data_IF_459978052949
#
_entry.id   IF_459978052949
#
_cell.length_a   1.000
_cell.length_b   1.000
_cell.length_c   1.000
_cell.angle_alpha   90.00
_cell.angle_beta   90.00
_cell.angle_gamma   90.00
#
_symmetry.space_group_name_H-M   'P 1'
#
loop_
_entity.id
_entity.type
_entity.pdbx_description
1 polymer ?
#
# COMPACT_ATOMS: atom_id res chain seq x y z
N UNK A 1 -12.76 -62.41 41.83
CA UNK A 1 -11.60 -61.49 43.11
C UNK A 1 -10.44 -61.14 42.77
N UNK A 2 -10.16 -59.73 42.89
CA UNK A 2 -8.70 -59.05 42.26
C UNK A 2 -7.53 -59.26 43.53
N UNK A 3 -6.57 -60.07 43.32
CA UNK A 3 -5.71 -60.20 44.39
C UNK A 3 -5.21 -58.92 44.76
N UNK A 4 -4.65 -58.63 46.37
CA UNK A 4 -4.08 -57.43 46.71
C UNK A 4 -3.03 -56.89 46.34
N UNK A 5 -2.18 -57.58 45.47
CA UNK A 5 -1.01 -56.66 44.97
C UNK A 5 -1.32 -56.08 43.55
N UNK A 6 -2.46 -56.31 42.58
CA UNK A 6 -2.56 -55.77 41.60
C UNK A 6 -3.77 -55.09 41.76
N UNK A 7 -4.46 -54.47 42.68
CA UNK A 7 -4.97 -53.29 43.25
C UNK A 7 -4.14 -52.46 43.49
N UNK A 8 -3.05 -52.16 44.27
CA UNK A 8 -1.52 -51.65 44.49
C UNK A 8 -0.97 -51.10 43.39
N UNK A 9 -1.04 -52.22 42.55
CA UNK A 9 -0.39 -51.70 41.15
C UNK A 9 -1.35 -50.47 40.43
N UNK A 10 -2.18 -50.84 40.22
CA UNK A 10 -3.68 -50.07 39.43
C UNK A 10 -3.82 -48.99 39.99
N UNK A 11 -3.70 -48.56 41.32
CA UNK A 11 -3.13 -47.56 42.06
C UNK A 11 -2.64 -46.67 42.28
N UNK A 12 -1.49 -47.23 42.32
CA UNK A 12 -0.17 -46.36 41.98
C UNK A 12 0.15 -46.03 40.12
N UNK A 13 -0.82 -46.71 39.10
CA UNK A 13 -0.89 -46.09 38.21
C UNK A 13 -1.56 -45.08 37.75
N UNK A 14 -2.51 -45.14 38.41
CA UNK A 14 -3.91 -44.17 38.34
C UNK A 14 -2.83 -42.91 39.26
N UNK A 15 -2.49 -42.84 40.16
CA UNK A 15 -2.06 -41.85 40.83
C UNK A 15 -0.52 -41.44 40.96
N UNK A 16 0.16 -42.00 39.03
CA UNK A 16 1.19 -41.46 38.53
C UNK A 16 0.44 -40.89 37.30
N UNK A 17 -0.69 -41.13 36.53
CA UNK A 17 -1.09 -40.89 35.48
C UNK A 17 -1.95 -39.08 35.73
N UNK A 18 -2.31 -39.65 37.13
CA UNK A 18 -3.13 -38.15 37.94
C UNK A 18 -1.86 -36.99 37.96
N UNK A 19 -0.95 -37.25 38.31
CA UNK A 19 0.08 -36.78 38.85
C UNK A 19 1.11 -35.76 37.19
N UNK A 20 1.01 -36.81 36.40
CA UNK A 20 1.71 -36.18 35.25
C UNK A 20 0.39 -35.54 34.55
N UNK A 21 -0.77 -35.65 34.74
CA UNK A 21 -1.95 -34.62 34.08
C UNK A 21 -1.88 -33.59 34.46
N UNK A 22 -1.55 -33.34 36.06
CA UNK A 22 -1.27 -32.25 36.39
C UNK A 22 -0.46 -30.97 36.02
N UNK A 23 0.92 -32.00 35.60
CA UNK A 23 2.16 -31.48 35.59
C UNK A 23 2.40 -31.20 34.63
N UNK A 24 1.83 -31.52 33.55
CA UNK A 24 1.40 -31.11 31.68
C UNK A 24 0.44 -30.12 31.48
N UNK A 25 -0.61 -29.64 32.10
CA UNK A 25 -1.69 -28.52 32.49
C UNK A 25 -0.71 -27.26 33.11
N UNK A 26 -0.12 -27.59 34.13
CA UNK A 26 0.83 -26.71 34.79
C UNK A 26 1.69 -26.12 34.06
N UNK A 27 2.46 -26.79 32.92
CA UNK A 27 3.71 -26.17 31.99
C UNK A 27 2.96 -25.45 31.03
N UNK A 28 1.64 -25.74 30.43
CA UNK A 28 0.67 -25.48 29.38
C UNK A 28 0.23 -23.90 29.83
N UNK A 29 -0.65 -23.95 31.25
CA UNK A 29 -0.81 -22.75 31.79
C UNK A 29 0.21 -21.66 32.05
N UNK A 30 1.42 -21.91 31.78
CA UNK A 30 2.59 -20.98 32.53
C UNK A 30 3.15 -20.68 30.96
N UNK A 31 2.89 -21.28 29.68
CA UNK A 31 3.19 -21.13 28.46
C UNK A 31 1.71 -20.20 27.76
N UNK A 32 0.93 -20.84 28.26
CA UNK A 32 -0.46 -20.29 27.63
C UNK A 32 -1.20 -18.99 27.53
N UNK A 33 -0.05 -17.78 27.36
CA UNK A 33 -0.99 -16.71 26.90
C UNK A 33 0.21 -16.55 26.11
N UNK A 34 0.41 -16.63 24.44
CA UNK A 34 0.29 -15.92 23.61
C UNK A 34 0.67 -17.15 21.95
N UNK A 35 -0.25 -17.81 21.97
CA UNK A 35 -0.28 -18.36 20.47
C UNK A 35 -1.65 -18.80 19.64
N UNK A 36 -1.67 -17.86 18.79
CA UNK A 36 -2.97 -17.52 17.92
C UNK A 36 -2.09 -16.12 17.05
N UNK A 37 -1.68 -17.00 15.60
CA UNK A 37 -1.25 -18.24 14.73
C UNK A 37 -0.11 -18.25 14.30
N UNK A 38 0.44 -19.61 14.82
CA UNK A 38 1.56 -19.74 13.46
C UNK A 38 1.39 -20.47 12.33
N UNK A 39 1.23 -19.85 11.65
CA UNK A 39 1.66 -20.75 10.20
C UNK A 39 2.41 -19.48 9.08
N UNK A 40 4.10 -20.46 9.03
CA UNK A 40 4.99 -19.81 8.22
C UNK A 40 5.86 -18.55 8.95
N UNK A 41 6.78 -19.15 9.30
CA UNK A 41 7.64 -19.16 9.67
C UNK A 41 8.68 -18.28 8.60
N UNK A 42 9.11 -16.52 8.75
CA UNK A 42 10.31 -15.95 8.03
C UNK A 42 10.14 -14.79 7.86
N UNK A 43 10.63 -14.18 9.27
CA UNK A 43 11.02 -12.57 9.10
C UNK A 43 11.18 -11.76 10.70
N UNK A 44 12.18 -12.66 11.39
CA UNK A 44 12.78 -11.77 11.97
C UNK A 44 13.64 -10.93 11.84
N UNK A 45 14.21 -10.88 10.36
CA UNK A 45 14.76 -9.95 9.78
C UNK A 45 14.18 -8.95 8.96
N UNK A 46 13.35 -8.12 9.08
CA UNK A 46 12.92 -7.52 8.94
C UNK A 46 12.22 -6.22 9.28
N UNK A 47 12.50 -6.29 10.74
CA UNK A 47 12.13 -5.89 12.42
C UNK A 47 13.49 -3.82 12.26
N UNK A 48 14.55 -4.56 11.65
CA UNK A 48 15.49 -3.29 11.33
C UNK A 48 15.49 -2.35 10.39
N UNK A 49 14.09 -2.64 8.95
CA UNK A 49 14.54 -1.80 8.29
C UNK A 49 13.11 -0.86 8.80
N UNK A 50 14.08 0.31 8.90
CA UNK A 50 13.87 1.75 8.88
C UNK A 50 13.09 1.77 7.66
N UNK A 51 12.04 1.30 7.26
CA UNK A 51 11.40 1.50 6.16
C UNK A 51 11.01 2.62 5.48
N UNK A 52 11.89 3.28 4.50
CA UNK A 52 11.81 5.12 4.26
C UNK A 52 10.48 4.95 3.53
N UNK A 53 9.60 5.92 3.93
CA UNK A 53 8.47 6.31 3.57
C UNK A 53 8.39 6.91 2.02
N UNK A 54 7.86 5.73 1.65
CA UNK A 54 7.55 5.37 -0.09
C UNK A 54 7.43 6.97 -0.59
N UNK A 55 8.48 7.31 -1.46
CA UNK A 55 8.40 9.00 -1.98
C UNK A 55 7.69 9.15 -3.09
N UNK A 56 6.62 9.84 -3.39
CA UNK A 56 6.31 10.59 -4.31
C UNK A 56 6.47 11.77 -4.95
N UNK A 57 6.77 12.09 -5.99
CA UNK A 57 7.41 13.44 -6.75
C UNK A 57 6.10 13.53 -7.33
N UNK A 58 5.52 14.88 -7.44
CA UNK A 58 4.08 15.16 -7.98
C UNK A 58 4.47 16.46 -8.65
N UNK A 59 4.56 16.14 -9.90
CA UNK A 59 4.77 17.39 -10.69
C UNK A 59 3.56 17.78 -11.76
N UNK A 60 3.20 19.34 -11.63
CA UNK A 60 2.46 20.25 -12.22
C UNK A 60 2.63 20.91 -13.08
N UNK A 61 1.39 21.10 -14.14
CA UNK A 61 1.67 22.24 -14.59
C UNK A 61 0.43 23.16 -14.26
N UNK A 62 0.37 24.64 -14.12
CA UNK A 62 0.09 25.97 -13.34
C UNK A 62 -1.57 25.60 -13.49
N UNK A 63 -2.43 24.68 -14.37
CA UNK A 63 -3.35 24.72 -14.85
C UNK A 63 -4.26 23.98 -13.59
N UNK A 64 -3.69 23.03 -13.06
CA UNK A 64 -3.78 21.74 -12.26
C UNK A 64 -3.35 21.91 -10.85
N UNK A 65 -2.86 23.31 -10.65
CA UNK A 65 -2.01 23.73 -9.34
C UNK A 65 -2.65 22.83 -8.08
N UNK A 66 -4.29 23.57 -8.00
CA UNK A 66 -5.17 22.61 -6.96
C UNK A 66 -5.69 21.53 -6.96
N UNK A 67 -5.75 20.97 -7.92
CA UNK A 67 -5.75 19.35 -8.41
C UNK A 67 -4.21 18.71 -7.69
N UNK A 68 -3.06 19.21 -8.04
CA UNK A 68 -1.84 18.75 -7.47
C UNK A 68 -1.98 19.19 -5.92
N UNK A 69 -2.55 20.47 -5.25
CA UNK A 69 -2.27 20.29 -3.99
C UNK A 69 -3.17 19.41 -3.03
N UNK A 70 -4.35 18.80 -3.67
CA UNK A 70 -5.52 18.56 -2.99
C UNK A 70 -4.98 16.95 -3.21
N UNK A 71 -4.30 16.50 -4.39
CA UNK A 71 -3.67 14.88 -4.78
C UNK A 71 -2.24 14.90 -3.19
N UNK A 72 -1.66 16.11 -3.37
CA UNK A 72 -0.90 15.92 -2.46
C UNK A 72 -1.24 15.69 -1.05
N UNK A 73 -1.90 16.73 -0.58
CA UNK A 73 -2.70 16.16 0.95
C UNK A 73 -3.56 14.81 1.39
N UNK A 74 -4.20 14.51 -0.18
CA UNK A 74 -4.77 13.41 0.13
C UNK A 74 -3.62 11.72 0.37
N UNK A 75 -2.69 11.93 -0.57
CA UNK A 75 -1.32 10.91 -0.37
C UNK A 75 -0.56 10.74 0.99
N UNK A 76 -0.38 12.19 1.94
CA UNK A 76 -0.07 12.35 2.26
C UNK A 76 -0.40 11.62 3.79
N UNK A 77 -2.02 12.33 3.74
CA UNK A 77 -2.71 11.43 4.83
C UNK A 77 -2.75 9.57 4.90
N UNK A 78 -2.17 9.03 3.49
CA UNK A 78 -2.11 7.75 3.77
C UNK A 78 -0.73 7.67 3.99
N UNK A 79 0.10 8.76 4.09
CA UNK A 79 1.22 7.98 4.80
C UNK A 79 2.07 8.19 4.00
N UNK A 80 1.78 8.63 2.46
CA UNK A 80 3.13 9.04 1.24
C UNK A 80 3.82 10.48 1.77
N UNK A 81 5.05 10.17 1.73
CA UNK A 81 6.30 11.24 1.62
C UNK A 81 5.84 11.76 0.15
N UNK A 82 5.39 12.91 0.24
CA UNK A 82 4.93 14.07 -1.44
C UNK A 82 5.63 14.88 -1.32
N UNK A 83 6.65 15.02 -2.22
CA UNK A 83 6.83 16.22 -2.89
C UNK A 83 6.84 16.83 -3.83
N UNK A 84 5.62 18.17 -3.87
CA UNK A 84 5.02 18.58 -4.95
C UNK A 84 5.78 20.10 -5.50
N UNK A 85 5.99 19.70 -7.47
CA UNK A 85 6.84 20.50 -7.38
C UNK A 85 6.03 20.71 -9.22
N UNK A 86 6.36 22.49 -9.67
CA UNK A 86 5.71 22.97 -10.86
C UNK A 86 6.74 21.98 -12.22
N UNK A 87 5.83 22.14 -12.93
CA UNK A 87 6.39 20.42 -14.29
C UNK A 87 7.54 21.80 -14.62
N UNK A 88 7.65 22.89 -14.79
CA UNK A 88 8.68 23.59 -15.51
C UNK A 88 9.78 23.54 -14.70
N UNK A 89 10.19 23.22 -13.78
CA UNK A 89 11.51 22.64 -12.76
C UNK A 89 12.21 21.41 -13.75
N UNK A 90 11.34 20.86 -14.20
CA UNK A 90 11.89 19.96 -15.04
C UNK A 90 12.10 19.90 -16.52
N UNK A 91 12.76 20.07 -17.22
CA UNK A 91 12.93 20.83 -18.36
C UNK A 91 12.30 19.35 -19.43
N UNK A 92 12.73 18.05 -19.02
CA UNK A 92 12.21 17.21 -19.88
C UNK A 92 10.58 16.91 -19.90
N UNK A 93 10.03 17.57 -18.92
CA UNK A 93 8.75 16.93 -18.55
C UNK A 93 7.82 18.67 -19.27
N UNK A 94 8.85 19.33 -20.27
CA UNK A 94 7.93 19.98 -21.30
C UNK A 94 7.05 19.16 -22.44
N UNK A 95 7.53 18.38 -22.36
CA UNK A 95 6.74 16.91 -23.83
C UNK A 95 5.50 17.21 -22.79
N UNK A 96 5.54 16.45 -21.74
CA UNK A 96 3.97 15.65 -21.32
C UNK A 96 3.04 17.01 -21.01
N UNK A 97 3.22 18.31 -21.38
CA UNK A 97 2.13 19.37 -21.27
C UNK A 97 0.30 18.85 -21.84
N UNK A 98 0.99 17.81 -23.30
CA UNK A 98 -0.19 17.85 -24.42
C UNK A 98 -0.77 16.20 -23.97
N UNK A 99 0.31 15.29 -23.11
CA UNK A 99 -0.09 14.19 -22.88
C UNK A 99 -1.15 13.66 -21.84
N UNK A 100 -1.87 12.65 -21.89
CA UNK A 100 -2.15 12.50 -20.58
C UNK A 100 -1.96 12.75 -19.26
N UNK A 101 -2.38 12.66 -18.40
CA UNK A 101 -2.01 12.43 -16.93
C UNK A 101 -0.97 11.46 -16.55
N UNK A 102 -0.10 11.05 -16.14
CA UNK A 102 0.61 9.95 -16.12
C UNK A 102 1.47 9.15 -14.55
N UNK A 103 2.09 8.72 -14.56
CA UNK A 103 2.76 8.06 -13.46
C UNK A 103 4.23 7.09 -13.79
N UNK A 104 5.41 7.73 -13.34
CA UNK A 104 6.66 6.69 -13.22
C UNK A 104 6.64 5.92 -12.18
N UNK A 105 6.95 4.84 -12.32
CA UNK A 105 6.87 3.57 -11.04
C UNK A 105 8.44 2.73 -11.47
N UNK A 106 9.23 2.68 -10.50
CA UNK A 106 10.36 1.79 -10.15
C UNK A 106 9.61 0.03 -10.80
N UNK A 107 10.45 -0.46 -11.38
CA UNK A 107 9.92 -2.15 -11.64
C UNK A 107 9.64 -3.33 -10.53
N UNK A 108 10.29 -2.24 -9.22
CA UNK A 108 9.96 -3.50 -7.90
C UNK A 108 9.14 -2.88 -7.31
N UNK A 109 8.35 -2.15 -7.68
CA UNK A 109 7.14 -0.82 -6.58
C UNK A 109 5.92 -1.27 -8.04
N UNK A 110 5.58 -2.04 -8.99
CA UNK A 110 4.70 -1.91 -9.72
C UNK A 110 3.32 -1.79 -8.95
N UNK A 111 3.56 -3.15 -7.89
CA UNK A 111 1.96 -3.23 -6.99
C UNK A 111 1.49 -1.98 -6.17
N UNK A 112 2.21 -1.32 -5.55
CA UNK A 112 2.27 -0.32 -4.83
C UNK A 112 2.15 0.57 -5.69
N UNK A 113 2.69 0.86 -7.15
CA UNK A 113 2.34 2.05 -8.05
C UNK A 113 0.60 1.63 -8.45
N UNK A 114 0.33 1.04 -8.81
CA UNK A 114 -0.52 0.33 -9.71
C UNK A 114 -1.82 0.68 -8.75
N UNK A 115 -1.55 0.30 -7.46
CA UNK A 115 -2.77 0.94 -6.19
C UNK A 115 -2.90 2.16 -5.95
N UNK A 116 -1.70 3.05 -5.94
CA UNK A 116 -1.19 4.10 -5.81
C UNK A 116 -2.45 4.61 -7.29
N UNK A 117 -1.76 4.76 -8.45
CA UNK A 117 -2.73 5.50 -9.69
C UNK A 117 -4.31 4.85 -9.69
N UNK A 118 -4.88 3.92 -9.06
CA UNK A 118 -6.41 3.69 -8.68
C UNK A 118 -6.98 4.37 -8.16
N UNK A 119 -5.47 4.76 -6.71
CA UNK A 119 -6.63 5.28 -5.77
C UNK A 119 -6.57 7.11 -6.39
N UNK A 120 -5.96 7.38 -7.09
CA UNK A 120 -5.35 8.92 -7.82
C UNK A 120 -6.85 8.69 -8.60
N UNK A 121 -6.73 8.10 -9.79
CA UNK A 121 -8.18 7.97 -10.29
C UNK A 121 -9.11 8.24 -10.09
N UNK A 122 -9.61 7.27 -8.91
CA UNK A 122 -10.86 7.76 -8.32
C UNK A 122 -11.03 8.93 -7.80
N UNK A 123 -10.02 9.58 -7.25
CA UNK A 123 -9.91 11.29 -6.18
C UNK A 123 -9.88 11.96 -7.32
N UNK A 124 -9.08 12.18 -8.46
CA UNK A 124 -9.14 13.17 -9.56
C UNK A 124 -10.44 13.21 -10.79
N UNK A 125 -11.45 11.75 -11.00
CA UNK A 125 -11.52 11.55 -11.70
C UNK A 125 -11.53 11.46 -13.16
N UNK A 126 -10.22 10.88 -13.40
CA UNK A 126 -9.78 11.19 -14.63
C UNK A 126 -8.60 9.90 -14.69
N UNK A 127 -8.69 9.34 -16.11
CA UNK A 127 -7.46 8.06 -16.17
C UNK A 127 -6.01 8.44 -15.79
N UNK A 128 -5.37 7.65 -15.69
CA UNK A 128 -3.79 7.80 -15.71
C UNK A 128 -3.24 7.22 -16.46
N UNK A 129 -1.67 6.94 -17.23
CA UNK A 129 -1.27 6.40 -17.95
C UNK A 129 -0.19 6.12 -16.88
N UNK A 130 0.22 4.96 -16.75
CA UNK A 130 2.00 4.20 -16.20
C UNK A 130 2.54 3.78 -17.28
N UNK A 131 3.85 4.15 -16.43
CA UNK A 131 5.03 4.01 -17.45
C UNK A 131 6.21 3.18 -16.45
N UNK A 132 6.87 2.38 -16.28
CA UNK A 132 7.78 1.92 -15.56
C UNK A 132 9.42 2.78 -16.23
N UNK A 133 9.80 3.05 -15.41
CA UNK A 133 11.46 3.72 -15.49
C UNK A 133 12.10 2.76 -16.35
N UNK A 134 13.23 3.25 -16.98
CA UNK A 134 13.88 1.83 -18.07
C UNK A 134 14.48 1.43 -17.08
N UNK A 135 15.67 2.47 -15.89
CA UNK A 135 16.78 1.84 -15.36
C UNK A 135 15.72 2.17 -13.54
N UNK A 136 16.47 0.91 -13.13
CA UNK A 136 16.18 1.14 -11.45
C UNK A 136 16.55 2.55 -11.05
N UNK A 137 16.26 3.51 -10.86
CA UNK A 137 16.75 4.64 -10.57
C UNK A 137 17.24 4.61 -8.78
N UNK A 138 16.10 4.20 -7.88
CA UNK A 138 15.76 4.52 -6.93
C UNK A 138 14.29 3.72 -6.47
N UNK A 139 14.69 2.51 -5.89
CA UNK A 139 13.62 1.86 -4.61
C UNK A 139 12.68 2.70 -4.13
N UNK A 140 11.37 2.36 -4.17
CA UNK A 140 10.73 3.20 -2.80
C UNK A 140 10.11 4.88 -3.32
N UNK A 141 10.45 5.09 -5.12
CA UNK A 141 10.03 6.30 -5.22
C UNK A 141 9.01 5.97 -6.98
N UNK A 142 8.34 6.90 -6.99
CA UNK A 142 7.08 7.39 -7.48
C UNK A 142 6.86 8.80 -8.10
N UNK A 143 6.53 9.01 -9.60
CA UNK A 143 6.91 10.23 -10.30
C UNK A 143 5.25 10.50 -10.59
N UNK A 144 4.70 11.60 -9.96
CA UNK A 144 3.37 11.71 -10.74
C UNK A 144 3.11 12.79 -11.70
N UNK A 145 3.00 13.07 -12.86
CA UNK A 145 3.01 13.98 -13.79
C UNK A 145 1.02 14.18 -13.97
N UNK A 146 0.63 15.93 -13.37
CA UNK A 146 -0.39 16.26 -13.94
C UNK A 146 -0.54 16.85 -14.87
N UNK A 147 -1.03 16.40 -16.24
CA UNK A 147 -0.75 17.70 -17.48
C UNK A 147 -1.78 18.15 -17.30
N UNK A 148 -1.62 19.27 -18.57
CA UNK A 148 -3.07 20.33 -18.60
C UNK A 148 -3.79 19.70 -19.65
N UNK A 149 -3.28 18.61 -20.41
CA UNK A 149 -4.01 18.57 -21.88
C UNK A 149 -5.65 18.00 -21.66
N UNK A 150 -6.28 17.16 -19.90
CA UNK A 150 -7.37 17.08 -19.58
C UNK A 150 -8.23 17.84 -19.51
N UNK A 151 -7.77 19.18 -19.03
CA UNK A 151 -8.18 20.66 -18.34
C UNK A 151 -8.81 21.58 -19.87
N UNK A 152 -8.11 21.19 -20.65
CA UNK A 152 -8.49 21.86 -22.08
C UNK A 152 -9.79 21.26 -22.93
N UNK A 153 -10.12 19.93 -22.60
CA UNK A 153 -11.21 19.19 -23.00
C UNK A 153 -12.48 19.24 -22.13
N UNK A 154 -12.31 19.49 -21.06
CA UNK A 154 -13.70 19.51 -20.60
C UNK A 154 -14.31 21.30 -20.13
N UNK A 155 -13.39 22.25 -20.84
CA UNK A 155 -13.85 23.69 -21.12
C UNK A 155 -14.47 23.74 -22.48
N UNK A 156 -14.26 23.21 -22.94
CA UNK A 156 -15.26 22.95 -24.79
C UNK A 156 -16.44 22.80 -24.40
N UNK A 157 -17.24 23.10 -23.64
CA UNK A 157 -19.12 23.43 -23.52
C UNK A 157 -19.36 23.29 -25.40
N UNK A 158 -19.55 22.68 -26.10
CA UNK A 158 -20.23 22.84 -27.69
C UNK A 158 -21.32 24.14 -27.65
N UNK A 159 -20.26 24.98 -28.08
CA UNK A 159 -21.80 26.39 -28.45
C UNK A 159 -22.93 25.89 -28.87
N UNK A 160 -23.98 26.26 -28.40
CA UNK A 160 -24.84 26.05 -28.82
C UNK A 160 -25.79 26.42 -30.29
N UNK A 161 -26.05 25.76 -30.99
CA UNK A 161 -26.22 26.07 -32.65
C UNK A 161 -26.62 27.46 -32.31
N UNK A 162 -26.64 28.36 -33.77
CA UNK A 162 -26.86 29.79 -33.35
C UNK A 162 -28.56 29.40 -34.35
N UNK A 163 -29.41 29.28 -33.63
CA UNK A 163 -30.65 29.55 -34.56
C UNK A 163 -31.06 31.13 -35.69
N UNK A 164 -30.90 30.66 -36.66
CA UNK A 164 -31.09 32.10 -37.52
C UNK A 164 -32.66 31.89 -37.52
N UNK A 165 -32.78 33.16 -37.18
CA UNK A 165 -34.67 33.32 -37.13
C UNK A 165 -34.64 33.65 -38.72
N UNK A 166 -35.87 32.42 -38.71
CA UNK A 166 -36.90 33.04 -40.10
C UNK A 166 -37.46 33.89 -40.62
#
# INVERSE_FOLDING_TARGET
MASPKQQKTNKAIILLCVILSVAAIAIISTRGQSFKDATTSTNLLEQSQIQQPFQVMLYYFPARKETASALTSYLSAQGYQVTMLPAATETSLQSSKSLPSHIFYDHYEFGKAMAIKQSIEKEIGLPMNAYKFKDSIHSGTMTIVLSAAEKDRTSTTPKPPVSDPQ
#
